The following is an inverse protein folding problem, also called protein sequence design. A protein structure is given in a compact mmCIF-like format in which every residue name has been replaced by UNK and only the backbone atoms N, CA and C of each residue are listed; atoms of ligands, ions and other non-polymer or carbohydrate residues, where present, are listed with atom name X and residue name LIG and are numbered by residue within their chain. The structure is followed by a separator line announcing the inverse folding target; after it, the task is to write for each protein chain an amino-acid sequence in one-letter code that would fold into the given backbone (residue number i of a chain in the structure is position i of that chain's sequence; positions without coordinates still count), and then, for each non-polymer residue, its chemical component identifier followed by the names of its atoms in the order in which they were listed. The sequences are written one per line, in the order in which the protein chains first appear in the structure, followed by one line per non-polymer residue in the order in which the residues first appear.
data_IF_821555274122
#
_entry.id   IF_821555274122
#
_cell.length_a   1.000
_cell.length_b   1.000
_cell.length_c   1.000
_cell.angle_alpha   90.00
_cell.angle_beta   90.00
_cell.angle_gamma   90.00
#
_symmetry.space_group_name_H-M   'P 1'
#
loop_
_entity.id
_entity.type
_entity.pdbx_description
1 polymer ?
#
# COMPACT_ATOMS: atom_id res chain seq x y z
N UNK A 1 19.49 -0.06 -6.48
CA UNK A 1 18.51 -0.11 -7.51
C UNK A 1 17.60 0.98 -7.25
N UNK A 2 17.73 1.92 -8.84
CA UNK A 2 16.49 2.83 -8.86
C UNK A 2 15.73 2.73 -9.40
N UNK A 3 14.47 2.91 -9.08
CA UNK A 3 13.15 2.23 -9.09
C UNK A 3 12.63 3.26 -10.43
N UNK A 4 12.77 3.49 -11.57
CA UNK A 4 12.36 4.41 -12.85
C UNK A 4 11.28 4.37 -13.36
N UNK A 5 10.21 3.61 -12.29
CA UNK A 5 8.70 3.34 -12.76
C UNK A 5 7.73 3.78 -11.64
N UNK A 6 7.35 4.90 -12.67
CA UNK A 6 6.24 5.45 -12.15
C UNK A 6 5.75 4.41 -11.29
N UNK A 7 5.00 4.87 -10.04
CA UNK A 7 4.20 4.08 -9.29
C UNK A 7 2.87 3.86 -10.25
N UNK A 8 2.37 2.80 -10.03
CA UNK A 8 0.91 2.82 -10.97
C UNK A 8 0.05 2.04 -9.64
N UNK A 9 -1.05 2.40 -9.26
CA UNK A 9 -1.81 2.00 -8.55
C UNK A 9 -2.87 0.78 -8.67
N UNK A 10 -3.15 0.08 -10.32
CA UNK A 10 -3.48 -0.58 -10.69
C UNK A 10 -2.41 -1.39 -10.64
N UNK A 11 -1.08 -1.31 -10.84
CA UNK A 11 -0.01 -2.82 -10.52
C UNK A 11 -0.30 -3.10 -8.83
N UNK A 12 -0.50 -2.04 -8.29
CA UNK A 12 -0.42 -2.36 -6.34
C UNK A 12 -2.25 -2.91 -6.37
N UNK A 13 -2.75 -2.94 -6.74
CA UNK A 13 -4.36 -3.52 -6.68
C UNK A 13 -3.88 -5.18 -7.06
N UNK A 14 -3.35 -5.09 -8.42
CA UNK A 14 -3.06 -6.39 -9.04
C UNK A 14 -2.51 -7.43 -7.70
N UNK A 15 -0.84 -6.82 -7.37
CA UNK A 15 -0.25 -7.29 -6.57
C UNK A 15 -0.72 -7.88 -5.19
N UNK A 16 -1.66 -6.79 -4.73
CA UNK A 16 -2.38 -7.10 -3.79
C UNK A 16 -3.36 -8.04 -3.72
N UNK A 17 -4.06 -8.45 -4.40
CA UNK A 17 -5.09 -9.30 -5.40
C UNK A 17 -4.43 -10.73 -5.14
N UNK A 18 -2.92 -9.80 -5.85
CA UNK A 18 -2.04 -11.78 -5.95
C UNK A 18 -1.51 -12.29 -4.35
N UNK A 19 -1.72 -11.88 -3.55
CA UNK A 19 -1.80 -11.77 -2.17
C UNK A 19 -1.92 -12.93 -1.53
N UNK A 20 -1.49 -14.13 -0.97
CA UNK A 20 -2.28 -15.08 -0.37
C UNK A 20 -3.27 -14.55 1.20
N UNK A 21 -4.27 -14.59 1.23
CA UNK A 21 -5.22 -14.25 2.16
C UNK A 21 -5.10 -14.52 3.50
N UNK A 22 -4.10 -15.44 3.49
CA UNK A 22 -3.68 -16.24 5.08
C UNK A 22 -2.63 -15.87 4.96
N UNK A 23 -2.08 -14.81 4.61
CA UNK A 23 -0.53 -14.15 5.60
C UNK A 23 -0.80 -13.92 6.39
N UNK A 24 -0.28 -14.44 8.01
CA UNK A 24 -0.35 -13.73 9.27
C UNK A 24 -0.12 -12.39 9.31
N UNK A 25 -1.28 -12.17 10.13
CA UNK A 25 -1.46 -10.68 10.36
C UNK A 25 -0.26 -9.71 11.07
N UNK A 26 0.05 -8.90 10.08
CA UNK A 26 0.87 -7.83 10.68
C UNK A 26 0.70 -7.30 12.50
N UNK A 27 1.89 -7.38 12.98
CA UNK A 27 1.19 -6.49 14.48
C UNK A 27 0.33 -5.27 14.54
N UNK A 28 -0.29 -5.40 13.73
CA UNK A 28 -1.44 -4.07 13.85
C UNK A 28 -2.58 -4.92 13.36
N UNK A 29 -2.66 -5.48 13.03
CA UNK A 29 -4.25 -7.18 13.13
C UNK A 29 -4.59 -7.06 12.13
N UNK A 30 -4.47 -6.70 11.00
CA UNK A 30 -4.94 -6.20 9.59
C UNK A 30 -4.00 -7.74 8.54
N UNK A 31 -4.36 -8.41 8.08
CA UNK A 31 -4.78 -9.24 7.44
C UNK A 31 -4.76 -8.59 5.53
N UNK A 32 -4.31 -9.60 4.48
CA UNK A 32 -4.12 -9.58 3.29
C UNK A 32 -5.66 -9.48 2.57
N UNK A 33 -6.25 -10.19 3.45
CA UNK A 33 -7.80 -9.40 3.12
C UNK A 33 -8.74 -8.47 3.40
N UNK A 34 -8.79 -7.59 4.48
CA UNK A 34 -8.88 -6.72 4.52
C UNK A 34 -8.41 -5.67 3.78
N UNK A 35 -7.31 -5.39 2.77
CA UNK A 35 -6.91 -5.08 1.69
C UNK A 35 -7.04 -4.89 0.71
N UNK A 36 -7.91 -6.44 0.52
CA UNK A 36 -8.67 -6.70 -0.70
C UNK A 36 -9.89 -6.21 -0.31
N UNK A 37 -10.73 -6.09 0.18
CA UNK A 37 -12.66 -5.55 0.70
C UNK A 37 -12.48 -4.61 0.92
N UNK A 38 -11.48 -3.00 1.35
CA UNK A 38 -11.19 -2.26 1.45
C UNK A 38 -10.35 -1.54 0.70
N UNK A 39 -9.73 -1.81 -0.19
CA UNK A 39 -8.56 -1.31 -1.40
C UNK A 39 -9.16 -0.16 -1.68
N UNK A 40 -10.83 0.07 -2.01
CA UNK A 40 -11.33 1.16 -3.26
C UNK A 40 -11.23 2.12 -2.10
N UNK A 41 -11.31 2.07 -0.96
CA UNK A 41 -11.31 2.79 0.39
C UNK A 41 -10.10 3.30 0.50
N UNK A 42 -9.00 2.49 0.95
CA UNK A 42 -7.91 2.85 1.74
C UNK A 42 -6.82 3.13 0.44
N UNK A 43 -6.63 2.85 -0.65
CA UNK A 43 -5.76 2.52 -1.57
C UNK A 43 -5.60 4.28 -2.08
N UNK A 44 -6.68 5.39 -2.30
CA UNK A 44 -5.70 6.44 -2.78
C UNK A 44 -5.08 6.88 -1.37
N UNK A 45 -5.14 6.51 -0.36
CA UNK A 45 -4.39 7.34 0.80
C UNK A 45 -2.75 6.64 0.87
N UNK A 46 -2.98 5.12 0.59
CA UNK A 46 -1.54 4.42 0.59
C UNK A 46 -0.81 4.68 -0.59
N UNK A 47 -1.69 5.28 -1.92
CA UNK A 47 -0.90 5.50 -2.84
C UNK A 47 -0.43 6.74 -2.72
N UNK A 48 -0.78 7.45 -2.12
CA UNK A 48 -0.66 9.58 -1.69
C UNK A 48 1.19 9.03 -1.04
N UNK A 49 0.77 8.40 0.09
CA UNK A 49 1.74 8.19 1.41
C UNK A 49 3.08 7.63 0.56
N UNK A 50 2.96 6.23 -0.19
CA UNK A 50 4.17 6.26 -1.14
C UNK A 50 4.72 6.96 -1.53
N UNK A 51 3.82 7.60 -2.64
CA UNK A 51 4.30 8.57 -3.79
C UNK A 51 4.94 9.89 -2.91
N UNK A 52 4.89 10.61 -1.45
CA UNK A 52 5.33 11.44 -0.82
C UNK A 52 6.67 10.54 -0.21
N UNK A 53 6.63 9.76 0.21
CA UNK A 53 7.61 8.52 0.27
C UNK A 53 8.70 8.77 -0.61
N UNK A 54 8.28 8.30 -1.81
CA UNK A 54 9.24 7.80 -2.62
C UNK A 54 10.11 9.13 -3.20
N UNK A 55 9.35 10.70 -3.10
CA UNK A 55 9.97 11.43 -3.23
C UNK A 55 10.36 12.33 -2.63
N UNK A 56 9.91 12.15 -0.89
CA UNK A 56 10.58 13.52 0.17
C UNK A 56 11.44 12.20 1.32
N UNK A 57 11.14 11.04 0.79
CA UNK A 57 12.27 9.98 1.86
C UNK A 57 11.47 9.75 3.25
N UNK A 58 10.32 10.69 3.32
CA UNK A 58 9.94 10.33 5.02
C UNK A 58 8.17 10.26 4.61
N UNK A 59 7.30 9.07 4.46
CA UNK A 59 5.95 9.83 4.99
C UNK A 59 5.96 10.95 5.51
N UNK A 60 4.67 11.49 5.16
CA UNK A 60 4.02 12.77 5.88
C UNK A 60 3.09 12.65 6.78
N UNK A 61 4.23 12.22 7.62
CA UNK A 61 3.51 11.72 9.39
C UNK A 61 2.94 13.05 10.04
N UNK A 62 1.02 12.90 9.53
CA UNK A 62 1.10 14.43 10.41
C UNK A 62 -0.22 13.79 11.45
N UNK A 63 -0.55 12.26 11.46
CA UNK A 63 -1.54 11.44 12.01
C UNK A 63 -1.24 10.23 12.21
N UNK A 64 -0.15 10.12 13.26
CA UNK A 64 -0.32 8.61 13.96
C UNK A 64 -0.51 9.14 15.67
#
# INVERSE_FOLDING_TARGET
MHLNIPLCIDEFKDYIISMQLDKCPSPDGFNSGFYHNFWEVCSPNIFQECCSWLNDGSPSLTYF
#
